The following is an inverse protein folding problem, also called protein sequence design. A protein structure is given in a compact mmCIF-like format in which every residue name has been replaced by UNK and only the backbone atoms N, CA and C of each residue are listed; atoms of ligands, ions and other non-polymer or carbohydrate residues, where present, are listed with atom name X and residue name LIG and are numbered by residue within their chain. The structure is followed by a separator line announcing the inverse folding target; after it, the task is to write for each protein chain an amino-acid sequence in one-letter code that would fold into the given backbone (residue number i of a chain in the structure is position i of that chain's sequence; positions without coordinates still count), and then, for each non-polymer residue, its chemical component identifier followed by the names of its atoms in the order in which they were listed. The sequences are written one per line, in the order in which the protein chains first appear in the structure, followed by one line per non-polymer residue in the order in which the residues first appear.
data_IF_682724629999
#
_entry.id   IF_682724629999
#
_cell.length_a   1.000
_cell.length_b   1.000
_cell.length_c   1.000
_cell.angle_alpha   90.00
_cell.angle_beta   90.00
_cell.angle_gamma   90.00
#
_symmetry.space_group_name_H-M   'P 1'
#
loop_
_entity.id
_entity.type
_entity.pdbx_description
1 polymer ?
#
# COMPACT_ATOMS: atom_id res chain seq x y z
N UNK A 1 -7.04 -1.03 0.75
CA UNK A 1 -6.14 -0.55 -0.24
C UNK A 1 -6.03 -0.65 -1.15
N UNK A 2 -6.98 0.00 -2.01
CA UNK A 2 -7.13 -0.12 -3.78
C UNK A 2 -6.28 1.33 -4.10
N UNK A 3 -5.10 1.10 -4.80
CA UNK A 3 -4.99 1.80 -5.70
C UNK A 3 -5.29 2.17 -7.12
N UNK A 4 -5.74 3.62 -7.50
CA UNK A 4 -6.49 4.19 -8.03
C UNK A 4 -5.07 4.60 -9.49
N UNK A 5 -4.99 4.56 -10.29
CA UNK A 5 -3.85 5.02 -11.01
C UNK A 5 -4.44 5.71 -12.79
N UNK A 6 -3.96 6.85 -12.93
CA UNK A 6 -4.36 7.64 -14.11
C UNK A 6 -3.80 7.36 -15.18
N UNK A 7 -2.85 6.40 -15.88
CA UNK A 7 -2.78 5.63 -16.90
C UNK A 7 -3.36 5.31 -17.32
N UNK A 8 -3.20 6.01 -19.15
CA UNK A 8 -4.28 5.16 -20.32
C UNK A 8 -3.67 4.34 -21.02
N UNK A 9 -2.36 4.13 -20.63
CA UNK A 9 -2.08 2.66 -21.39
C UNK A 9 -3.05 1.66 -21.25
N UNK A 10 -3.30 0.84 -21.99
CA UNK A 10 -4.04 -0.50 -22.26
C UNK A 10 -3.14 -1.51 -21.63
N UNK A 11 -4.01 -2.58 -20.85
CA UNK A 11 -3.18 -3.61 -20.57
C UNK A 11 -2.97 -4.61 -21.73
N UNK A 12 -1.56 -5.26 -21.63
CA UNK A 12 -1.21 -5.91 -23.07
C UNK A 12 -2.55 -6.24 -23.89
N UNK A 13 -2.99 -6.61 -24.96
CA UNK A 13 -3.59 -7.42 -25.23
C UNK A 13 -3.28 -8.46 -25.82
N UNK A 14 -4.07 -9.73 -25.07
CA UNK A 14 -4.05 -11.30 -25.40
C UNK A 14 -5.28 -11.00 -26.79
N UNK A 15 -5.33 -12.02 -27.22
CA UNK A 15 -6.10 -12.09 -28.90
C UNK A 15 -7.50 -12.01 -28.33
N UNK A 16 -8.11 -10.89 -28.85
CA UNK A 16 -9.23 -10.65 -28.78
C UNK A 16 -10.33 -11.62 -29.03
N UNK A 17 -11.40 -12.26 -28.79
CA UNK A 17 -12.93 -12.64 -29.59
C UNK A 17 -13.65 -11.53 -29.70
N UNK A 18 -15.03 -11.13 -29.99
CA UNK A 18 -15.49 -10.26 -29.86
C UNK A 18 -17.18 -10.82 -29.38
N UNK A 19 -17.29 -11.15 -28.13
CA UNK A 19 -19.06 -11.51 -27.79
C UNK A 19 -18.96 -11.16 -26.34
N UNK A 20 -20.15 -11.02 -25.54
CA UNK A 20 -20.15 -10.17 -24.18
C UNK A 20 -19.51 -11.11 -23.68
N UNK A 21 -20.02 -10.45 -22.33
CA UNK A 21 -20.21 -10.82 -20.57
C UNK A 21 -19.04 -10.32 -19.53
N UNK A 22 -19.31 -9.84 -18.91
CA UNK A 22 -18.29 -9.91 -17.66
C UNK A 22 -17.59 -10.87 -17.42
N UNK A 23 -16.12 -10.73 -17.72
CA UNK A 23 -15.15 -12.13 -17.61
C UNK A 23 -15.43 -12.38 -16.24
N UNK A 24 -14.99 -13.56 -16.02
CA UNK A 24 -14.68 -14.10 -14.55
C UNK A 24 -13.59 -14.00 -14.47
N UNK A 25 -12.92 -12.94 -13.34
CA UNK A 25 -11.61 -12.67 -12.53
C UNK A 25 -11.11 -14.53 -12.81
N UNK A 26 -9.93 -14.33 -13.29
CA UNK A 26 -9.07 -15.50 -12.93
C UNK A 26 -8.85 -16.28 -12.14
N UNK A 27 -8.55 -17.58 -11.25
CA UNK A 27 -8.50 -18.02 -10.09
C UNK A 27 -7.43 -17.35 -9.23
N UNK A 28 -7.72 -16.60 -7.71
CA UNK A 28 -6.89 -15.84 -7.28
C UNK A 28 -5.80 -17.03 -6.52
N UNK A 29 -5.85 -18.00 -6.36
CA UNK A 29 -5.21 -18.87 -6.02
C UNK A 29 -3.78 -19.24 -6.67
N UNK A 30 -3.56 -19.23 -8.34
CA UNK A 30 -2.48 -18.92 -8.98
C UNK A 30 -1.40 -17.81 -8.77
N UNK A 31 -1.96 -16.87 -8.42
CA UNK A 31 -1.24 -15.64 -8.12
C UNK A 31 -0.25 -15.87 -6.88
N UNK A 32 -0.58 -16.99 -5.90
CA UNK A 32 0.19 -16.97 -4.99
C UNK A 32 1.99 -17.54 -5.72
N UNK A 33 1.79 -18.73 -6.16
CA UNK A 33 2.29 -19.61 -6.52
C UNK A 33 3.20 -18.90 -7.42
N UNK A 34 2.43 -18.21 -8.25
CA UNK A 34 3.53 -17.24 -9.51
C UNK A 34 4.15 -16.08 -8.75
N UNK A 35 3.48 -15.60 -7.46
CA UNK A 35 4.58 -14.16 -6.46
C UNK A 35 5.66 -15.36 -6.22
N UNK A 36 5.46 -16.56 -5.61
CA UNK A 36 6.42 -17.22 -5.00
C UNK A 36 7.58 -17.70 -6.06
N UNK A 37 7.03 -18.14 -6.91
CA UNK A 37 8.25 -18.25 -8.39
C UNK A 37 8.63 -17.53 -8.95
N UNK A 38 8.10 -16.02 -8.92
CA UNK A 38 8.39 -14.84 -9.42
C UNK A 38 9.07 -13.96 -8.85
N UNK A 39 9.22 -14.55 -7.47
CA UNK A 39 10.36 -13.54 -6.86
C UNK A 39 11.74 -13.71 -7.23
N UNK A 40 12.04 -12.48 -7.98
CA UNK A 40 13.56 -12.34 -8.81
C UNK A 40 14.68 -11.90 -7.67
N UNK A 41 15.72 -12.09 -7.76
CA UNK A 41 16.62 -11.51 -6.75
C UNK A 41 16.60 -9.95 -6.38
N UNK A 42 15.86 -9.88 -5.31
CA UNK A 42 15.79 -8.32 -5.05
C UNK A 42 18.09 -7.75 -4.42
N UNK A 43 18.24 -6.76 -5.33
CA UNK A 43 18.98 -5.92 -5.29
C UNK A 43 18.76 -5.16 -4.00
N UNK A 44 19.01 -4.76 -2.68
CA UNK A 44 19.12 -3.86 -1.48
C UNK A 44 20.37 -3.38 -2.13
N UNK A 45 20.40 -1.88 -2.29
CA UNK A 45 21.41 -1.55 -2.09
C UNK A 45 21.60 -1.30 -0.60
N UNK A 46 22.23 -2.25 -0.14
CA UNK A 46 23.71 -2.18 1.02
C UNK A 46 24.51 -1.28 0.59
N UNK A 47 25.12 -0.57 1.37
CA UNK A 47 26.64 -0.28 0.35
C UNK A 47 27.97 -1.30 0.18
N UNK A 48 27.20 -2.47 0.24
CA UNK A 48 28.32 -3.21 -0.62
C UNK A 48 27.80 -4.00 -1.81
N UNK A 49 28.10 -4.41 -2.94
CA UNK A 49 27.56 -4.84 -4.45
C UNK A 49 27.29 -6.50 -3.90
N UNK A 50 26.89 -6.75 -3.13
CA UNK A 50 27.10 -8.54 -2.68
C UNK A 50 25.79 -8.70 -1.79
N UNK A 51 24.91 -7.74 -1.68
CA UNK A 51 23.22 -7.73 -1.09
C UNK A 51 22.59 -8.89 -0.69
N UNK A 52 22.34 -9.59 -1.75
CA UNK A 52 21.57 -10.59 -2.52
C UNK A 52 21.83 -11.85 -1.31
N UNK A 53 22.98 -12.33 -1.51
CA UNK A 53 23.69 -13.48 -0.81
C UNK A 53 23.61 -13.40 0.65
N UNK A 54 23.57 -12.03 1.19
CA UNK A 54 23.47 -11.51 2.27
C UNK A 54 21.81 -11.60 2.66
N UNK A 55 21.26 -10.90 1.97
CA UNK A 55 19.41 -11.38 2.17
C UNK A 55 18.99 -13.05 2.48
N UNK A 56 19.63 -13.88 1.79
CA UNK A 56 19.03 -15.33 1.35
C UNK A 56 19.74 -16.04 2.73
N UNK A 57 21.08 -15.40 3.48
CA UNK A 57 21.43 -15.91 3.93
C UNK A 57 21.54 -15.38 5.69
N UNK A 58 20.80 -14.09 5.68
CA UNK A 58 20.34 -13.42 7.24
C UNK A 58 18.85 -14.04 7.27
N UNK A 59 17.89 -13.59 6.58
CA UNK A 59 16.58 -13.77 6.43
C UNK A 59 16.45 -15.23 7.25
N UNK A 60 16.74 -16.41 6.59
CA UNK A 60 16.76 -17.33 7.51
C UNK A 60 17.09 -17.85 9.02
N UNK A 61 18.57 -17.53 8.92
CA UNK A 61 18.77 -17.47 10.72
C UNK A 61 18.10 -16.72 11.58
N UNK A 62 17.17 -15.40 10.79
CA UNK A 62 16.01 -14.79 12.08
C UNK A 62 14.81 -15.72 11.59
N UNK A 63 14.44 -17.05 11.01
CA UNK A 63 13.49 -17.21 10.91
C UNK A 63 13.56 -17.92 12.28
N UNK A 64 14.70 -18.89 11.88
CA UNK A 64 15.34 -19.81 13.11
C UNK A 64 15.07 -19.31 14.64
N UNK A 65 15.59 -18.22 15.07
CA UNK A 65 15.66 -16.99 16.01
C UNK A 65 13.79 -17.00 16.42
N UNK A 66 13.04 -16.70 15.19
CA UNK A 66 11.59 -16.11 15.52
C UNK A 66 10.62 -17.47 16.12
N UNK A 67 11.15 -18.59 15.26
CA UNK A 67 10.68 -19.82 15.96
C UNK A 67 11.12 -20.48 17.30
N UNK A 68 12.18 -20.28 17.33
CA UNK A 68 12.85 -20.85 18.60
C UNK A 68 12.78 -19.83 19.83
N UNK A 69 12.16 -18.73 19.79
CA UNK A 69 11.14 -17.45 20.57
C UNK A 69 9.88 -18.42 20.61
N UNK A 70 9.43 -18.90 19.99
CA UNK A 70 7.93 -19.70 19.85
C UNK A 70 6.87 -18.92 19.50
N UNK A 71 7.25 -17.97 18.22
CA UNK A 71 6.54 -17.44 17.20
C UNK A 71 6.28 -18.30 15.80
N UNK A 72 4.46 -18.23 15.66
CA UNK A 72 3.94 -19.47 15.08
C UNK A 72 3.40 -18.63 14.34
N UNK A 73 2.93 -19.18 12.74
CA UNK A 73 1.73 -18.62 11.98
C UNK A 73 0.50 -18.14 12.87
N UNK A 74 0.34 -17.11 12.21
CA UNK A 74 -0.64 -15.64 12.94
C UNK A 74 -0.30 -14.62 13.94
N UNK A 75 1.31 -15.09 14.21
CA UNK A 75 1.69 -13.71 15.14
C UNK A 75 1.85 -12.81 15.07
N UNK A 76 1.54 -11.73 15.50
CA UNK A 76 2.14 -10.35 14.73
C UNK A 76 3.31 -10.01 15.77
N UNK A 77 4.40 -9.72 14.54
CA UNK A 77 5.78 -9.16 14.75
C UNK A 77 5.83 -7.56 15.19
N UNK A 78 5.95 -6.83 16.03
CA UNK A 78 6.17 -5.78 15.91
C UNK A 78 7.97 -5.26 15.14
N UNK A 79 7.85 -4.50 14.31
CA UNK A 79 9.06 -3.50 13.72
C UNK A 79 9.53 -2.10 13.71
N UNK A 80 10.45 -2.37 14.72
CA UNK A 80 10.58 -0.53 15.52
C UNK A 80 12.01 -0.20 15.28
N UNK A 81 11.90 0.24 14.03
CA UNK A 81 13.91 0.95 13.32
C UNK A 81 13.59 2.03 12.39
N UNK A 82 14.30 2.85 12.46
CA UNK A 82 15.08 3.03 11.86
C UNK A 82 15.31 3.05 10.01
N UNK A 83 14.71 3.67 8.88
CA UNK A 83 15.40 3.54 8.01
C UNK A 83 16.67 3.08 7.72
N UNK A 84 16.61 1.15 6.88
CA UNK A 84 17.53 1.20 6.51
C UNK A 84 17.52 -0.32 5.88
N UNK A 85 18.57 -0.64 5.27
CA UNK A 85 18.86 -1.95 4.40
C UNK A 85 18.15 -3.09 5.13
N UNK A 86 18.27 -3.25 6.19
CA UNK A 86 18.29 -4.44 7.62
C UNK A 86 16.42 -4.34 7.61
N UNK A 87 15.83 -3.53 7.52
CA UNK A 87 14.40 -3.35 7.51
C UNK A 87 13.97 -4.84 6.64
N UNK A 88 14.41 -4.79 5.25
CA UNK A 88 14.25 -5.88 4.04
C UNK A 88 14.43 -7.49 5.07
N UNK A 89 15.97 -7.61 5.88
CA UNK A 89 16.19 -8.45 6.19
C UNK A 89 15.27 -8.88 7.34
N UNK A 90 14.67 -8.35 8.05
CA UNK A 90 13.70 -8.25 9.39
C UNK A 90 12.12 -8.74 8.97
N UNK A 91 12.00 -8.12 7.40
CA UNK A 91 10.27 -8.14 7.09
C UNK A 91 10.33 -9.41 6.45
N UNK A 92 11.62 -10.06 5.76
CA UNK A 92 11.54 -11.35 5.21
C UNK A 92 11.61 -12.36 6.63
N UNK A 93 12.04 -12.34 7.15
CA UNK A 93 12.50 -13.38 8.32
C UNK A 93 11.03 -13.30 9.03
N UNK A 94 10.41 -12.24 9.45
CA UNK A 94 9.09 -12.26 9.78
C UNK A 94 7.99 -12.85 8.81
N UNK A 95 8.25 -12.60 7.62
CA UNK A 95 7.28 -13.70 6.60
C UNK A 95 7.78 -15.09 6.11
N UNK A 96 8.66 -15.15 6.23
CA UNK A 96 8.88 -16.39 6.24
C UNK A 96 9.10 -17.33 7.29
N UNK A 97 9.03 -16.73 8.32
CA UNK A 97 8.46 -17.50 9.66
C UNK A 97 6.60 -17.69 9.78
N UNK A 98 6.24 -17.17 8.76
CA UNK A 98 5.10 -17.35 8.58
C UNK A 98 4.49 -16.23 9.88
N UNK A 99 4.90 -15.68 10.35
CA UNK A 99 4.00 -14.92 10.89
C UNK A 99 4.04 -13.19 10.08
N UNK A 100 3.00 -12.13 10.94
CA UNK A 100 2.72 -11.05 10.28
C UNK A 100 3.51 -9.99 10.62
N UNK A 101 3.92 -9.20 9.95
CA UNK A 101 4.28 -7.29 10.67
C UNK A 101 3.30 -6.25 11.13
N UNK A 102 4.12 -5.66 11.57
CA UNK A 102 3.45 -4.30 12.10
C UNK A 102 4.60 -3.35 12.24
N UNK A 103 4.31 -2.34 11.66
CA UNK A 103 5.50 -1.30 11.55
C UNK A 103 5.07 -0.27 12.80
N UNK A 104 6.07 -0.05 13.78
CA UNK A 104 5.84 0.65 14.77
C UNK A 104 7.16 2.15 14.62
N UNK A 105 6.50 3.53 14.65
CA UNK A 105 7.22 4.40 14.89
C UNK A 105 8.30 4.60 15.76
N UNK A 106 9.73 4.60 15.00
CA UNK A 106 11.42 4.30 15.69
C UNK A 106 10.61 5.43 16.95
N UNK A 107 9.98 6.16 16.87
CA UNK A 107 9.89 7.77 17.94
C UNK A 107 9.39 6.71 19.49
N UNK A 108 8.75 4.88 19.61
CA UNK A 108 8.29 4.55 20.52
C UNK A 108 9.51 3.95 20.67
N UNK A 109 9.76 4.29 22.65
CA UNK A 109 10.87 3.65 23.31
C UNK A 109 10.82 1.95 23.23
N UNK A 110 11.79 1.37 22.15
CA UNK A 110 12.97 -0.20 22.22
C UNK A 110 13.47 0.08 21.12
N UNK A 111 14.52 0.35 21.08
CA UNK A 111 15.84 0.02 19.57
C UNK A 111 16.53 -1.45 20.04
N UNK A 112 16.11 -2.19 19.16
CA UNK A 112 16.97 -3.48 18.89
C UNK A 112 18.04 -2.93 18.22
N UNK A 113 19.11 -3.51 18.12
CA UNK A 113 20.93 -3.13 17.87
C UNK A 113 20.81 -3.95 16.77
N UNK A 114 21.42 -3.17 15.60
CA UNK A 114 21.84 -3.87 14.29
C UNK A 114 22.79 -4.79 14.11
N UNK A 115 23.80 -4.76 15.46
CA UNK A 115 25.15 -5.94 15.26
C UNK A 115 24.63 -7.25 16.07
N UNK A 116 23.18 -7.12 16.64
CA UNK A 116 22.11 -8.68 17.18
C UNK A 116 22.12 -9.74 15.94
N UNK A 117 21.79 -8.76 14.11
CA UNK A 117 21.23 -10.26 13.27
C UNK A 117 22.40 -10.33 12.95
N UNK A 118 23.18 -9.43 12.44
CA UNK A 118 24.69 -10.42 11.60
C UNK A 118 25.36 -11.75 12.48
N UNK A 119 25.54 -11.49 13.50
CA UNK A 119 25.89 -12.52 15.08
C UNK A 119 24.83 -13.90 15.12
N UNK A 120 23.70 -13.66 14.34
CA UNK A 120 22.75 -15.39 14.42
C UNK A 120 23.46 -16.28 14.02
N UNK A 121 23.51 -17.49 14.46
CA UNK A 121 24.33 -18.16 14.27
C UNK A 121 23.57 -19.14 13.13
N UNK A 122 24.31 -19.79 11.84
CA UNK A 122 23.57 -20.04 10.82
C UNK A 122 22.96 -21.71 11.58
N UNK A 123 22.08 -21.98 11.01
CA UNK A 123 21.43 -23.52 11.16
C UNK A 123 21.12 -24.08 9.76
N UNK A 124 21.30 -25.45 9.53
CA UNK A 124 21.22 -26.12 8.56
C UNK A 124 19.62 -27.09 8.72
N UNK A 125 19.10 -26.80 9.26
CA UNK A 125 17.79 -26.80 9.39
C UNK A 125 16.66 -26.70 9.21
N UNK A 126 16.03 -27.30 7.91
CA UNK A 126 15.04 -27.14 7.21
C UNK A 126 13.66 -27.29 8.09
N UNK A 127 13.36 -25.87 8.16
CA UNK A 127 11.58 -25.67 8.98
C UNK A 127 10.46 -25.79 7.86
N UNK A 128 9.48 -26.24 8.49
CA UNK A 128 8.36 -26.57 8.06
C UNK A 128 7.30 -25.84 8.47
N UNK A 129 7.35 -24.83 7.43
CA UNK A 129 6.55 -23.53 7.87
C UNK A 129 5.33 -23.35 7.04
N UNK A 130 4.08 -23.73 7.01
CA UNK A 130 2.90 -23.46 6.46
C UNK A 130 2.50 -22.25 6.39
N UNK A 131 2.32 -21.39 5.61
CA UNK A 131 1.72 -20.33 5.17
C UNK A 131 0.82 -20.73 3.78
N UNK A 132 -0.50 -19.78 4.36
CA UNK A 132 -1.72 -20.20 3.14
C UNK A 132 -2.05 -18.59 2.73
N UNK A 133 -2.04 -18.43 1.28
CA UNK A 133 -3.59 -17.32 1.13
C UNK A 133 -3.72 -16.44 1.96
N UNK A 134 -4.64 -17.42 2.72
CA UNK A 134 -5.06 -16.55 4.09
C UNK A 134 -4.48 -16.31 5.31
N UNK A 135 -3.03 -16.77 5.28
CA UNK A 135 -2.43 -16.09 6.07
C UNK A 135 -2.39 -14.67 6.42
N UNK A 136 -1.93 -13.87 7.65
CA UNK A 136 -1.75 -12.71 7.50
C UNK A 136 -0.30 -12.44 7.36
N UNK A 137 -0.11 -11.17 6.20
CA UNK A 137 0.78 -10.55 6.06
C UNK A 137 1.83 -9.08 6.45
N UNK A 138 0.56 -9.18 7.15
CA UNK A 138 0.91 -7.45 7.45
C UNK A 138 -0.23 -6.61 9.06
N UNK A 139 -0.06 -5.78 9.48
CA UNK A 139 -1.46 -5.42 10.15
C UNK A 139 -0.58 -3.90 9.63
N UNK A 140 -1.80 -2.38 9.72
CA UNK A 140 -1.65 -1.41 9.58
C UNK A 140 -2.93 -0.63 10.34
N UNK A 141 -2.28 0.06 11.12
CA UNK A 141 -3.23 1.49 11.94
C UNK A 141 -3.87 2.14 10.92
N UNK A 142 -4.87 2.23 10.70
CA UNK A 142 -6.07 3.33 10.55
C UNK A 142 -6.30 4.37 11.66
N UNK A 143 -6.17 5.82 11.34
CA UNK A 143 -7.10 6.73 12.10
C UNK A 143 -9.04 6.67 11.94
N UNK A 144 -9.19 6.41 13.22
CA UNK A 144 -10.70 6.58 13.38
C UNK A 144 -10.94 7.51 14.38
N UNK A 145 -12.06 7.74 14.70
CA UNK A 145 -12.64 8.89 15.59
C UNK A 145 -11.96 8.24 16.90
N UNK A 146 -12.04 7.05 17.63
CA UNK A 146 -11.48 6.93 19.22
C UNK A 146 -10.22 6.48 19.43
N UNK A 147 -9.54 5.60 19.12
CA UNK A 147 -8.22 4.85 18.82
C UNK A 147 -7.71 4.09 17.86
N UNK A 148 -6.47 4.30 17.54
CA UNK A 148 -5.92 4.09 16.05
C UNK A 148 -6.94 2.23 16.05
N UNK A 149 -6.90 2.02 14.75
CA UNK A 149 -7.51 0.69 14.36
C UNK A 149 -6.72 -0.26 13.49
N UNK A 150 -6.81 -1.45 13.99
CA UNK A 150 -5.78 -2.69 13.52
C UNK A 150 -6.96 -2.77 12.34
N UNK A 151 -6.22 -2.82 11.03
CA UNK A 151 -6.44 -3.53 9.73
C UNK A 151 -5.41 -4.64 9.04
N UNK A 152 -6.35 -5.29 9.54
CA UNK A 152 -5.34 -6.80 8.82
C UNK A 152 -5.45 -7.12 7.33
N UNK A 153 -4.05 -7.06 7.02
CA UNK A 153 -3.92 -7.74 5.51
C UNK A 153 -3.52 -9.32 5.42
N UNK A 154 -3.81 -9.62 4.47
CA UNK A 154 -3.69 -11.21 4.13
C UNK A 154 -2.69 -11.39 2.82
N UNK A 155 -2.17 -12.46 3.20
CA UNK A 155 -0.99 -12.72 1.78
C UNK A 155 -1.96 -12.61 0.40
N UNK A 156 -2.44 -12.98 0.00
CA UNK A 156 -4.03 -13.37 -0.84
C UNK A 156 -4.23 -11.78 -1.28
N UNK A 157 -4.50 -10.74 -0.31
CA UNK A 157 -5.30 -9.21 -0.55
C UNK A 157 -4.13 -8.29 -0.82
N UNK A 158 -2.77 -8.29 -0.26
CA UNK A 158 -1.24 -7.89 -1.22
C UNK A 158 -1.22 -8.57 -2.23
N UNK A 159 -1.53 -9.85 -2.56
CA UNK A 159 -0.46 -10.53 -4.11
C UNK A 159 -1.85 -10.24 -5.10
N UNK A 160 -2.63 -9.96 -4.73
CA UNK A 160 -3.61 -9.79 -6.02
C UNK A 160 -3.89 -8.25 -6.36
N UNK A 161 -3.19 -7.29 -5.13
CA UNK A 161 -2.98 -5.82 -5.74
C UNK A 161 -2.08 -5.54 -6.26
N UNK A 162 -0.67 -6.30 -6.00
CA UNK A 162 0.20 -5.37 -6.11
C UNK A 162 0.89 -5.56 -7.05
N UNK A 163 1.03 -7.01 -7.94
CA UNK A 163 1.07 -7.03 -9.48
C UNK A 163 0.52 -6.10 -10.47
N UNK A 164 -0.52 -6.32 -9.91
CA UNK A 164 -1.04 -4.82 -10.90
C UNK A 164 -0.85 -3.26 -10.99
N UNK A 165 -0.66 -3.20 -9.86
CA UNK A 165 -0.23 -2.09 -9.14
C UNK A 165 1.04 -1.58 -9.75
N UNK A 166 2.32 -2.29 -9.45
CA UNK A 166 3.34 -2.82 -10.14
C UNK A 166 3.58 -2.34 -11.31
N UNK A 167 2.83 -3.10 -12.17
CA UNK A 167 2.34 -2.87 -13.83
C UNK A 167 2.46 -1.40 -14.18
N UNK A 168 0.97 -1.27 -13.89
CA UNK A 168 0.30 0.40 -13.77
C UNK A 168 1.36 1.16 -13.78
N UNK A 169 2.08 1.20 -12.25
CA UNK A 169 3.01 2.50 -11.66
C UNK A 169 4.42 2.11 -12.05
N UNK A 170 4.41 1.19 -13.59
CA UNK A 170 5.61 1.20 -14.32
C UNK A 170 6.89 0.93 -13.02
N UNK A 171 6.64 0.45 -12.31
CA UNK A 171 7.67 -0.72 -11.46
C UNK A 171 8.37 -1.63 -12.22
N UNK A 172 9.44 -1.22 -13.05
CA UNK A 172 10.11 -2.47 -13.93
C UNK A 172 11.49 -3.10 -13.46
N UNK A 173 12.17 -4.23 -13.79
CA UNK A 173 13.14 -4.71 -13.34
C UNK A 173 14.26 -3.49 -13.54
N UNK A 174 14.52 -2.62 -14.32
CA UNK A 174 15.15 -1.50 -14.27
C UNK A 174 14.86 -0.97 -13.11
N UNK A 175 13.53 -0.76 -12.47
CA UNK A 175 14.14 0.73 -11.80
C UNK A 175 14.38 0.49 -10.35
N UNK A 176 15.01 1.90 -9.90
CA UNK A 176 15.68 2.14 -8.90
C UNK A 176 14.57 2.80 -7.78
N UNK A 177 13.70 2.34 -6.82
CA UNK A 177 13.23 2.87 -6.15
C UNK A 177 13.14 3.66 -4.78
N UNK A 178 13.21 4.67 -4.54
CA UNK A 178 13.49 5.50 -3.38
C UNK A 178 12.53 5.05 -2.43
N UNK A 179 12.63 4.68 -0.60
CA UNK A 179 12.18 4.68 0.16
C UNK A 179 11.84 5.83 1.27
N UNK A 180 10.38 6.59 0.81
CA UNK A 180 11.07 7.64 1.35
C UNK A 180 9.89 7.76 2.20
N UNK A 181 8.43 7.15 2.06
CA UNK A 181 7.51 7.03 2.52
C UNK A 181 7.57 6.48 4.11
N UNK A 182 6.62 6.98 5.41
CA UNK A 182 6.90 6.29 6.70
C UNK A 182 6.04 5.02 6.64
N UNK A 183 6.78 4.07 7.24
CA UNK A 183 6.45 2.88 7.73
C UNK A 183 4.85 2.23 7.87
N UNK A 184 4.40 3.55 8.66
CA UNK A 184 3.39 3.49 9.75
C UNK A 184 2.48 3.37 8.44
N UNK A 185 2.42 3.97 7.15
CA UNK A 185 1.26 4.34 6.30
C UNK A 185 1.51 3.20 4.88
N UNK A 186 0.57 3.31 4.58
CA UNK A 186 0.08 1.90 3.71
C UNK A 186 0.91 2.14 2.38
N UNK A 187 0.93 3.61 1.62
CA UNK A 187 2.26 3.77 0.84
C UNK A 187 3.71 2.86 0.95
N UNK A 188 4.03 3.15 2.30
CA UNK A 188 5.24 2.91 3.02
C UNK A 188 5.24 1.84 2.93
N UNK A 189 4.38 0.78 3.37
CA UNK A 189 4.32 -0.89 3.30
C UNK A 189 4.42 -1.07 1.49
N UNK A 190 3.38 -0.54 0.96
CA UNK A 190 3.22 -0.81 -0.33
C UNK A 190 5.05 -0.54 -1.18
N UNK A 191 5.21 0.29 -0.97
CA UNK A 191 6.62 0.37 -2.03
C UNK A 191 7.95 -0.77 -1.43
N UNK A 192 7.66 -1.23 -0.60
CA UNK A 192 8.56 -2.65 -0.05
C UNK A 192 8.16 -4.00 -0.59
N UNK A 193 7.02 -4.64 -0.11
CA UNK A 193 6.69 -5.82 -0.61
C UNK A 193 6.79 -5.58 -2.48
N UNK A 194 5.87 -4.75 -3.00
CA UNK A 194 6.02 -4.16 -4.54
C UNK A 194 7.01 -4.49 -5.07
N UNK A 195 7.94 -3.84 -4.26
CA UNK A 195 9.53 -4.14 -4.70
C UNK A 195 10.41 -5.27 -4.58
N UNK A 196 10.25 -6.25 -3.58
CA UNK A 196 10.42 -7.52 -3.50
C UNK A 196 10.12 -8.65 -4.71
N UNK A 197 8.67 -8.69 -4.80
CA UNK A 197 7.81 -9.17 -5.69
C UNK A 197 8.32 -8.57 -7.23
N UNK A 198 8.59 -7.21 -7.64
CA UNK A 198 9.11 -6.73 -8.98
C UNK A 198 10.11 -7.59 -9.01
N UNK A 199 11.23 -7.86 -7.89
CA UNK A 199 12.65 -7.85 -8.51
C UNK A 199 13.26 -6.61 -8.24
N UNK A 200 12.73 -5.90 -7.80
CA UNK A 200 13.28 -3.95 -8.33
C UNK A 200 14.42 -3.74 -7.18
N UNK A 201 15.64 -2.90 -7.27
CA UNK A 201 16.44 -2.03 -6.29
C UNK A 201 15.59 -0.87 -5.70
N UNK A 202 15.42 -1.37 -4.40
CA UNK A 202 15.08 -0.50 -3.15
C UNK A 202 16.03 0.61 -2.64
N UNK A 203 16.05 1.94 -2.38
CA UNK A 203 16.97 2.47 -1.79
C UNK A 203 16.63 3.39 -0.15
N UNK A 204 16.83 3.13 0.64
CA UNK A 204 16.72 3.92 1.76
C UNK A 204 17.87 4.62 2.85
N UNK A 205 17.14 6.09 2.24
CA UNK A 205 18.25 7.14 2.96
C UNK A 205 17.95 7.11 4.94
N UNK A 206 19.30 7.43 4.43
CA UNK A 206 19.86 6.87 6.66
C UNK A 206 19.22 8.24 6.76
N UNK A 207 19.14 8.13 8.48
CA UNK A 207 17.93 9.60 8.95
C UNK A 207 19.06 11.04 8.63
N UNK A 208 20.29 10.92 8.90
CA UNK A 208 20.88 11.98 8.60
C UNK A 208 20.30 12.73 7.19
N UNK A 209 20.88 11.82 6.12
CA UNK A 209 20.44 12.31 4.66
C UNK A 209 19.48 12.92 4.45
N UNK A 210 17.91 12.57 5.08
CA UNK A 210 17.33 12.81 5.29
C UNK A 210 16.82 14.53 4.72
N UNK A 211 17.63 15.26 5.69
CA UNK A 211 18.03 16.50 5.68
C UNK A 211 18.81 16.95 4.46
N UNK A 212 18.77 16.80 3.49
CA UNK A 212 19.89 17.01 2.13
C UNK A 212 18.40 17.15 1.27
N UNK A 213 17.19 16.65 1.45
CA UNK A 213 16.00 16.72 1.21
C UNK A 213 15.85 15.61 -0.38
N UNK A 214 14.88 15.64 -0.36
CA UNK A 214 14.34 14.79 -1.62
C UNK A 214 15.21 14.62 -3.13
N UNK A 215 14.94 15.66 -3.39
CA UNK A 215 16.06 16.06 -4.38
C UNK A 215 17.29 15.48 -4.81
N UNK A 216 17.84 16.06 -3.49
CA UNK A 216 19.30 15.15 -3.91
C UNK A 216 19.38 13.98 -3.59
N UNK A 217 18.77 13.05 -2.57
CA UNK A 217 18.95 12.13 -2.46
C UNK A 217 18.26 11.06 -3.92
N UNK A 218 17.16 11.63 -4.59
CA UNK A 218 16.98 11.03 -6.05
C UNK A 218 18.02 10.96 -6.78
N UNK A 219 19.31 11.90 -6.69
CA UNK A 219 20.20 12.12 -8.15
C UNK A 219 21.55 11.45 -7.18
N UNK A 220 21.54 11.27 -5.81
CA UNK A 220 23.01 10.71 -5.12
C UNK A 220 22.32 9.10 -5.31
N UNK A 221 21.19 8.63 -4.92
CA UNK A 221 20.60 7.33 -5.53
C UNK A 221 20.68 6.84 -6.57
N UNK A 222 20.75 7.96 -7.45
CA UNK A 222 20.12 7.82 -8.69
C UNK A 222 18.80 7.30 -8.98
N UNK A 223 17.57 6.97 -8.57
CA UNK A 223 16.86 6.67 -8.40
C UNK A 223 16.01 7.43 -10.01
N UNK A 224 14.87 5.79 -9.77
CA UNK A 224 14.29 6.86 -11.46
C UNK A 224 12.68 6.06 -10.95
N UNK A 225 12.53 5.90 -9.51
CA UNK A 225 11.21 5.92 -8.98
C UNK A 225 10.90 6.41 -8.01
N UNK A 226 9.86 7.37 -7.05
CA UNK A 226 9.76 7.49 -6.30
C UNK A 226 8.35 8.19 -5.79
N UNK A 227 7.99 7.69 -4.71
CA UNK A 227 6.47 8.28 -4.32
C UNK A 227 6.78 9.41 -3.36
N UNK A 228 6.11 10.77 -3.81
CA UNK A 228 5.83 11.85 -3.10
C UNK A 228 4.62 12.16 -2.80
N UNK A 229 4.81 12.85 -1.50
CA UNK A 229 3.42 13.80 -1.42
C UNK A 229 3.15 14.89 -1.90
N UNK A 230 1.87 15.75 -2.22
CA UNK A 230 1.97 16.16 -3.61
C UNK A 230 2.60 17.85 -2.84
N UNK A 231 2.32 18.25 -1.77
CA UNK A 231 3.34 19.14 -1.24
C UNK A 231 4.76 19.24 -1.49
N UNK A 232 5.49 18.05 -1.04
CA UNK A 232 7.03 17.42 -1.26
C UNK A 232 7.19 18.03 -2.94
N UNK A 233 6.56 17.52 -3.43
CA UNK A 233 6.61 17.23 -4.97
C UNK A 233 7.09 18.49 -5.87
N UNK A 234 5.78 19.91 -4.88
CA UNK A 234 6.04 21.41 -5.78
C UNK A 234 7.29 22.05 -4.61
N UNK A 235 8.25 21.17 -4.20
CA UNK A 235 9.66 22.01 -3.90
C UNK A 235 10.37 21.59 -4.75
N UNK A 236 10.39 20.75 -5.27
CA UNK A 236 11.36 20.26 -6.67
C UNK A 236 11.23 20.48 -7.81
N UNK A 237 12.22 20.97 -8.33
CA UNK A 237 12.41 21.58 -9.80
C UNK A 237 12.50 20.24 -10.79
N UNK A 238 11.79 19.68 -12.06
CA UNK A 238 11.68 18.58 -12.79
C UNK A 238 13.53 18.51 -13.18
N UNK A 239 14.09 19.83 -13.43
CA UNK A 239 15.33 19.68 -13.95
C UNK A 239 16.57 19.56 -13.11
N UNK A 240 15.64 19.76 -11.11
CA UNK A 240 16.93 19.27 -10.67
C UNK A 240 16.86 17.71 -9.96
N UNK A 241 16.39 17.11 -10.96
CA UNK A 241 16.28 15.45 -11.41
C UNK A 241 16.18 14.91 -12.63
N UNK A 242 16.85 14.61 -13.17
CA UNK A 242 17.28 14.63 -14.82
C UNK A 242 16.48 12.99 -15.06
N UNK A 243 17.32 12.29 -14.16
CA UNK A 243 16.98 10.72 -13.71
C UNK A 243 15.63 10.45 -13.54
N UNK A 244 15.40 10.41 -13.25
CA UNK A 244 13.64 10.29 -12.19
C UNK A 244 12.50 10.37 -13.58
N UNK A 245 12.42 8.98 -13.67
CA UNK A 245 11.15 8.78 -14.90
C UNK A 245 10.05 8.49 -14.21
N UNK A 246 9.63 7.98 -13.46
CA UNK A 246 8.62 7.87 -12.65
C UNK A 246 8.48 8.85 -11.43
N UNK A 247 7.38 9.93 -10.94
CA UNK A 247 6.98 10.38 -9.78
C UNK A 247 5.70 10.07 -9.65
N UNK A 248 5.33 9.28 -8.80
CA UNK A 248 4.49 8.34 -7.86
C UNK A 248 3.49 9.82 -6.85
N UNK A 249 2.11 9.93 -7.18
CA UNK A 249 1.63 11.27 -6.08
C UNK A 249 0.49 10.40 -5.54
N UNK A 250 0.94 10.79 -4.25
CA UNK A 250 -0.70 10.64 -3.28
C UNK A 250 -0.56 10.92 -2.21
N UNK A 251 -1.42 10.28 -1.05
CA UNK A 251 -1.58 11.19 0.28
C UNK A 251 -2.34 12.54 0.61
N UNK A 252 -2.22 13.29 -0.52
CA UNK A 252 -3.26 14.52 -0.69
C UNK A 252 -4.07 15.31 -1.76
N UNK A 253 -4.86 15.98 -1.45
CA UNK A 253 -5.66 16.18 -2.62
C UNK A 253 -4.53 16.97 -3.60
N UNK A 254 -5.00 16.62 -5.06
CA UNK A 254 -3.79 17.41 -6.23
C UNK A 254 -4.44 18.68 -6.26
N UNK A 255 -4.04 19.65 -6.31
CA UNK A 255 -4.66 20.97 -6.57
C UNK A 255 -4.88 20.96 -7.38
N UNK A 256 -5.44 22.15 -8.08
CA UNK A 256 -5.56 23.01 -9.56
C UNK A 256 -4.92 24.33 -9.59
N UNK A 257 -3.41 23.35 -10.20
CA UNK A 257 -2.99 24.37 -10.88
C UNK A 257 -2.56 24.31 -12.46
N UNK A 258 -2.58 25.17 -13.40
CA UNK A 258 -2.10 25.35 -14.68
C UNK A 258 -0.29 24.94 -15.01
N UNK A 259 -0.38 23.67 -15.29
CA UNK A 259 0.69 23.14 -15.37
C UNK A 259 1.37 23.59 -16.36
N UNK A 260 2.60 24.64 -16.42
CA UNK A 260 3.56 25.33 -17.01
C UNK A 260 3.85 24.18 -18.30
N UNK A 261 3.74 24.37 -19.68
CA UNK A 261 3.57 23.55 -20.49
C UNK A 261 5.23 22.58 -20.61
N UNK A 262 5.97 23.58 -20.37
CA UNK A 262 7.69 23.39 -20.70
C UNK A 262 8.31 21.84 -19.99
N UNK A 263 7.37 21.60 -18.70
CA UNK A 263 8.33 20.73 -17.65
C UNK A 263 7.73 19.23 -17.82
N UNK A 264 8.20 18.24 -18.21
CA UNK A 264 7.65 16.66 -18.80
C UNK A 264 8.42 15.70 -17.90
N UNK A 265 7.96 15.92 -16.61
CA UNK A 265 7.93 13.89 -15.62
C UNK A 265 6.71 13.83 -16.22
N UNK A 266 6.34 12.32 -16.40
CA UNK A 266 5.40 12.00 -16.92
C UNK A 266 4.16 11.81 -15.91
N UNK A 267 3.60 13.34 -15.37
CA UNK A 267 2.84 13.52 -14.91
C UNK A 267 1.72 13.84 -15.94
N UNK A 268 0.49 12.88 -16.41
CA UNK A 268 -0.36 13.56 -17.22
C UNK A 268 -0.80 14.49 -17.49
N UNK A 269 -0.37 15.24 -18.39
CA UNK A 269 -0.91 16.66 -18.66
C UNK A 269 -2.57 16.78 -18.75
N UNK A 270 -3.77 17.88 -18.38
CA UNK A 270 -4.82 17.68 -18.93
C UNK A 270 -5.83 16.49 -17.97
N UNK A 271 -5.84 16.22 -17.32
CA UNK A 271 -6.92 16.08 -16.46
C UNK A 271 -6.85 16.43 -15.23
N UNK A 272 -8.21 16.75 -14.89
CA UNK A 272 -9.07 17.51 -13.11
C UNK A 272 -8.24 16.77 -12.26
N UNK A 273 -7.33 17.14 -11.07
CA UNK A 273 -7.33 17.03 -9.89
C UNK A 273 -7.82 15.91 -9.16
N UNK A 274 -8.85 16.10 -9.26
CA UNK A 274 -10.17 15.63 -8.64
C UNK A 274 -10.33 14.22 -9.16
N UNK A 275 -10.01 14.09 -10.75
CA UNK A 275 -9.79 12.45 -10.84
C UNK A 275 -8.57 11.89 -10.70
N UNK A 276 -9.18 10.10 -10.20
CA UNK A 276 -7.86 9.77 -9.72
C UNK A 276 -8.02 8.41 -10.14
N UNK A 277 -8.44 8.23 -11.82
CA UNK A 277 -8.03 7.35 -12.87
C UNK A 277 -9.22 6.45 -12.88
N UNK A 278 -8.37 5.00 -12.80
CA UNK A 278 -9.15 3.60 -12.89
C UNK A 278 -8.28 2.45 -11.52
N UNK A 279 -9.84 2.03 -11.44
CA UNK A 279 -9.17 1.11 -10.24
C UNK A 279 -7.84 0.18 -10.96
N UNK A 280 -7.66 -0.53 -10.06
CA UNK A 280 -5.91 -1.10 -10.21
C UNK A 280 -6.68 -2.52 -9.08
N UNK A 281 -6.13 -3.18 -9.29
CA UNK A 281 -6.44 -4.98 -8.26
C UNK A 281 -7.94 -5.10 -7.87
N UNK A 282 -9.24 -3.96 -8.61
CA UNK A 282 -10.37 -4.18 -7.70
C UNK A 282 -11.30 -3.95 -8.54
N UNK A 283 -12.62 -3.99 -8.51
CA UNK A 283 -13.58 -3.43 -9.36
C UNK A 283 -14.07 -2.14 -8.04
N UNK A 284 -14.66 -1.46 -8.88
CA UNK A 284 -15.07 0.04 -7.98
C UNK A 284 -16.86 0.22 -8.54
N UNK A 285 -17.28 1.24 -7.63
CA UNK A 285 -18.85 0.93 -7.64
C UNK A 285 -19.30 2.72 -7.04
N UNK A 286 -20.20 3.42 -7.82
CA UNK A 286 -20.85 4.71 -7.18
C UNK A 286 -21.84 4.42 -6.85
N UNK A 287 -22.52 4.23 -5.72
CA UNK A 287 -23.53 3.82 -5.22
C UNK A 287 -24.12 5.08 -4.36
N UNK A 288 -25.82 5.13 -4.10
CA UNK A 288 -26.50 5.94 -4.10
C UNK A 288 -25.60 6.36 -2.23
N UNK A 289 -25.62 7.62 -1.60
CA UNK A 289 -24.80 7.73 -0.62
C UNK A 289 -25.47 7.20 0.88
N UNK A 290 -26.69 7.62 0.88
CA UNK A 290 -27.63 6.48 2.05
C UNK A 290 -28.04 5.36 2.12
N UNK A 291 -27.97 5.07 0.71
CA UNK A 291 -28.63 3.55 -0.05
C UNK A 291 -27.47 2.64 -1.07
N UNK A 292 -26.73 1.92 -0.04
CA UNK A 292 -26.07 1.40 -1.05
C UNK A 292 -26.89 0.06 -2.05
N UNK A 293 -28.01 -0.29 -1.86
CA UNK A 293 -28.84 -0.81 -2.67
C UNK A 293 -28.85 -0.33 -4.05
N UNK A 294 -28.65 0.89 -4.50
CA UNK A 294 -29.03 1.58 -5.59
C UNK A 294 -27.84 2.20 -6.15
N UNK A 295 -27.49 1.76 -7.03
CA UNK A 295 -26.74 2.20 -8.32
C UNK A 295 -27.04 3.74 -9.07
N UNK A 296 -25.94 4.28 -9.01
CA UNK A 296 -25.78 5.75 -9.49
C UNK A 296 -25.76 5.87 -10.84
N UNK A 297 -26.41 6.32 -11.62
CA UNK A 297 -25.80 6.81 -13.05
C UNK A 297 -24.90 7.13 -13.34
N UNK A 298 -23.86 7.12 -14.50
CA UNK A 298 -22.36 7.73 -14.59
C UNK A 298 -23.23 9.04 -14.76
N UNK A 299 -22.21 10.06 -14.45
CA UNK A 299 -21.82 10.91 -13.81
C UNK A 299 -22.79 11.09 -12.56
N UNK A 300 -23.63 10.56 -12.25
CA UNK A 300 -24.12 11.16 -10.51
C UNK A 300 -23.28 10.15 -9.44
N UNK A 301 -22.99 11.49 -8.68
CA UNK A 301 -22.75 11.78 -7.09
C UNK A 301 -22.93 10.52 -6.34
N UNK A 302 -22.16 9.39 -5.37
CA UNK A 302 -22.69 9.24 -4.68
C UNK A 302 -21.33 8.24 -4.02
N UNK A 303 -21.66 6.90 -2.99
CA UNK A 303 -20.46 6.94 -2.68
C UNK A 303 -19.49 5.67 -3.49
N UNK A 304 -18.44 6.02 -3.48
CA UNK A 304 -17.63 5.03 -4.25
C UNK A 304 -16.69 3.81 -3.10
N UNK A 305 -17.45 2.40 -3.50
CA UNK A 305 -17.41 1.21 -2.98
C UNK A 305 -15.98 0.59 -3.97
N UNK A 306 -15.50 -0.04 -3.14
CA UNK A 306 -14.43 -1.25 -3.85
C UNK A 306 -14.28 -2.44 -3.76
N UNK A 307 -14.80 -3.44 -4.38
CA UNK A 307 -14.78 -4.92 -4.63
C UNK A 307 -13.82 -5.85 -4.91
N UNK A 308 -13.71 -6.57 -4.96
CA UNK A 308 -12.91 -7.45 -5.17
C UNK A 308 -11.92 -8.30 -4.07
N UNK A 309 -10.74 -9.13 -4.67
CA UNK A 309 -9.52 -9.68 -3.63
C UNK A 309 -9.07 -9.12 -3.00
N UNK A 310 -8.59 -7.64 -3.48
CA UNK A 310 -7.39 -6.79 -2.74
C UNK A 310 -8.28 -5.96 -1.26
N UNK A 311 -9.65 -6.67 -1.00
CA UNK A 311 -9.99 -5.87 0.40
C UNK A 311 -9.75 -6.75 1.69
N UNK A 312 -9.00 -5.46 2.60
CA UNK A 312 -8.75 -6.43 3.77
C UNK A 312 -9.39 -7.48 4.40
N UNK A 313 -9.14 -8.05 5.19
CA UNK A 313 -9.66 -9.00 6.07
C UNK A 313 -10.48 -7.91 6.98
N UNK A 314 -10.19 -7.02 7.47
CA UNK A 314 -10.92 -5.93 8.28
C UNK A 314 -10.37 -5.91 9.66
N UNK A 315 -11.55 -5.54 10.84
CA UNK A 315 -11.36 -5.28 12.04
C UNK A 315 -11.69 -6.08 13.02
N UNK A 316 -10.93 -6.87 13.34
CA UNK A 316 -11.27 -8.62 14.21
C UNK A 316 -11.80 -7.72 15.88
N UNK A 317 -11.29 -6.31 15.93
CA UNK A 317 -11.76 -6.27 17.53
C UNK A 317 -12.78 -5.21 17.50
N UNK A 318 -13.39 -5.26 15.99
CA UNK A 318 -14.75 -3.42 16.04
C UNK A 318 -15.75 -4.77 15.07
N UNK A 319 -15.90 -5.54 15.26
CA UNK A 319 -17.64 -5.79 14.30
C UNK A 319 -18.01 -4.99 14.03
N UNK A 320 -18.77 -4.00 14.84
CA UNK A 320 -19.43 -2.92 14.29
C UNK A 320 -19.33 -1.95 13.19
N UNK A 321 -17.53 -1.51 13.01
CA UNK A 321 -17.15 -1.30 11.80
C UNK A 321 -17.08 -2.17 10.74
N UNK A 322 -16.56 -3.36 11.01
CA UNK A 322 -17.06 -4.34 9.83
C UNK A 322 -18.63 -4.32 8.92
N UNK A 323 -19.28 -4.17 9.92
CA UNK A 323 -21.04 -3.72 9.35
C UNK A 323 -21.19 -2.53 8.36
N UNK A 324 -20.61 -1.91 9.45
CA UNK A 324 -20.50 -0.46 8.87
C UNK A 324 -20.19 -0.44 7.46
N UNK A 325 -18.62 -0.76 7.10
CA UNK A 325 -17.78 -0.22 6.13
C UNK A 325 -17.83 -1.85 4.93
N UNK A 326 -17.80 -2.86 5.58
CA UNK A 326 -18.06 -3.82 4.47
C UNK A 326 -19.60 -4.87 4.55
N UNK A 327 -19.73 -4.72 3.24
CA UNK A 327 -20.92 -5.01 2.98
C UNK A 327 -21.11 -6.12 1.65
N UNK A 328 -21.70 -7.25 1.65
CA UNK A 328 -22.15 -8.48 1.15
C UNK A 328 -23.37 -9.04 -0.08
N UNK A 329 -23.12 -9.28 -1.11
CA UNK A 329 -24.24 -9.68 -1.87
C UNK A 329 -25.02 -8.51 -2.42
N UNK A 330 -24.81 -7.52 -2.33
CA UNK A 330 -25.61 -6.48 -3.08
C UNK A 330 -26.70 -6.43 -3.90
N UNK A 331 -27.82 -6.40 -4.01
CA UNK A 331 -29.18 -6.88 -5.05
C UNK A 331 -28.81 -6.50 -6.11
N UNK A 332 -27.48 -5.32 -6.77
CA UNK A 332 -27.80 -5.42 -8.02
C UNK A 332 -25.88 -6.07 -8.48
N UNK A 333 -26.13 -5.56 -9.41
CA UNK A 333 -24.52 -6.11 -10.31
C UNK A 333 -24.40 -7.75 -10.60
N UNK A 334 -22.87 -8.60 -11.42
CA UNK A 334 -23.14 -9.74 -11.48
C UNK A 334 -23.76 -10.72 -10.22
N UNK A 335 -24.50 -11.53 -10.48
CA UNK A 335 -24.04 -13.06 -9.65
C UNK A 335 -23.40 -13.62 -9.62
N UNK A 336 -22.87 -13.70 -8.99
CA UNK A 336 -21.52 -14.93 -8.38
C UNK A 336 -21.29 -16.19 -8.75
N UNK A 337 -20.74 -17.17 -9.35
CA UNK A 337 -21.63 -18.44 -9.14
C UNK A 337 -21.46 -19.12 -7.99
N UNK A 338 -22.52 -19.78 -7.46
CA UNK A 338 -23.00 -20.66 -7.00
C UNK A 338 -22.58 -21.12 -5.42
N UNK A 339 -22.42 -20.12 -4.24
CA UNK A 339 -21.40 -20.11 -3.22
C UNK A 339 -20.67 -19.09 -2.82
N UNK A 340 -20.12 -18.22 -3.76
CA UNK A 340 -19.37 -16.84 -3.82
C UNK A 340 -19.81 -15.81 -3.72
N UNK A 341 -19.19 -15.12 -1.94
CA UNK A 341 -20.07 -13.99 -1.39
C UNK A 341 -19.13 -13.00 -2.12
N UNK A 342 -19.97 -11.66 -3.04
CA UNK A 342 -19.08 -10.84 -3.29
C UNK A 342 -19.30 -9.67 -2.14
N UNK A 343 -17.77 -9.22 -1.22
CA UNK A 343 -17.14 -8.36 -0.54
C UNK A 343 -17.54 -7.27 -1.11
N UNK A 344 -17.81 -6.18 -0.38
CA UNK A 344 -17.73 -4.59 -0.82
C UNK A 344 -17.17 -3.98 0.06
N UNK A 345 -16.04 -3.09 0.07
CA UNK A 345 -15.68 -1.74 1.08
C UNK A 345 -16.08 -0.53 0.61
N UNK A 346 -16.99 0.05 1.90
CA UNK A 346 -17.34 1.55 1.99
C UNK A 346 -16.22 2.52 2.23
N UNK A 347 -15.61 3.27 1.24
CA UNK A 347 -14.50 4.35 1.59
C UNK A 347 -14.99 5.23 2.47
N UNK A 348 -16.33 5.65 1.91
CA UNK A 348 -16.33 7.15 2.64
C UNK A 348 -16.26 8.11 1.51
N UNK A 349 -15.51 7.52 0.61
CA UNK A 349 -15.57 8.93 -0.40
C UNK A 349 -17.12 9.14 -1.16
N UNK A 350 -17.17 10.62 -1.68
CA UNK A 350 -18.10 10.51 -2.60
C UNK A 350 -17.21 10.91 -3.83
N UNK A 351 -17.94 10.01 -4.71
CA UNK A 351 -17.70 10.25 -6.04
C UNK A 351 -18.29 9.74 -7.48
N UNK A 352 -17.82 10.02 -8.74
CA UNK A 352 -18.91 9.83 -9.53
C UNK A 352 -17.96 9.48 -10.61
N UNK A 353 -18.73 8.45 -11.77
CA UNK A 353 -17.73 7.92 -12.54
C UNK A 353 -17.75 9.30 -13.89
N UNK A 354 -16.96 9.41 -14.40
CA UNK A 354 -16.43 10.19 -15.94
C UNK A 354 -17.16 9.56 -17.01
N UNK A 355 -17.16 10.30 -18.13
CA UNK A 355 -17.80 9.28 -19.22
C UNK A 355 -16.74 8.45 -19.60
N UNK A 356 -15.49 8.62 -19.61
CA UNK A 356 -14.72 7.49 -19.87
C UNK A 356 -14.49 6.53 -19.02
N UNK A 357 -15.47 6.16 -17.86
CA UNK A 357 -15.04 5.47 -16.41
C UNK A 357 -14.32 5.85 -15.58
N UNK A 358 -13.32 6.66 -15.75
CA UNK A 358 -12.59 7.20 -14.75
C UNK A 358 -13.13 7.94 -13.61
N UNK A 359 -12.88 7.97 -12.22
CA UNK A 359 -13.53 7.93 -11.06
C UNK A 359 -13.04 9.73 -10.68
N UNK A 360 -14.09 10.49 -10.41
CA UNK A 360 -13.86 12.12 -10.16
C UNK A 360 -14.00 11.66 -8.83
N UNK A 361 -13.58 12.44 -7.77
CA UNK A 361 -13.91 12.82 -6.48
C UNK A 361 -14.23 13.96 -5.62
N UNK A 362 -15.76 13.95 -5.32
CA UNK A 362 -16.48 15.14 -4.73
C UNK A 362 -16.64 15.12 -3.47
N UNK A 363 -15.74 14.60 -3.14
CA UNK A 363 -15.55 14.60 -1.09
C UNK A 363 -15.94 14.34 -0.63
N UNK A 364 -16.39 13.76 0.85
CA UNK A 364 -16.32 12.85 2.06
C UNK A 364 -17.23 12.91 2.62
N UNK A 365 -17.86 11.56 2.96
CA UNK A 365 -18.91 11.37 4.17
C UNK A 365 -18.29 11.18 5.27
N UNK A 366 -18.70 12.70 5.90
CA UNK A 366 -18.15 12.70 7.48
C UNK A 366 -17.08 13.53 7.70
N UNK A 367 -16.59 13.98 8.60
CA UNK A 367 -15.67 14.95 9.50
C UNK A 367 -14.12 14.20 9.42
N UNK A 368 -13.64 13.03 8.54
CA UNK A 368 -12.26 12.56 8.32
C UNK A 368 -11.85 13.77 7.48
N UNK A 369 -10.65 14.00 7.58
CA UNK A 369 -9.79 14.90 6.68
C UNK A 369 -9.09 14.07 6.15
N UNK A 370 -7.76 14.75 5.06
CA UNK A 370 -6.60 14.33 4.86
C UNK A 370 -5.40 15.80 4.76
N UNK A 371 -4.60 16.01 5.82
CA UNK A 371 -3.85 16.81 6.00
C UNK A 371 -1.99 16.24 5.95
N UNK A 372 -1.64 17.03 5.02
CA UNK A 372 -0.16 16.82 4.44
C UNK A 372 0.10 15.24 4.37
N UNK A 373 -0.61 14.44 3.80
CA UNK A 373 -0.46 13.02 3.99
C UNK A 373 -1.40 12.19 4.96
N UNK A 374 -1.59 13.06 6.13
CA UNK A 374 -1.80 11.82 7.11
C UNK A 374 -3.68 11.80 7.00
N UNK A 375 -3.91 10.99 7.56
CA UNK A 375 -5.50 10.86 7.78
C UNK A 375 -5.95 11.31 9.19
N UNK A 376 -7.03 12.21 9.49
CA UNK A 376 -7.14 12.83 10.26
C UNK A 376 -8.84 12.82 10.52
N UNK A 377 -9.08 12.23 11.43
CA UNK A 377 -10.55 12.52 12.17
C UNK A 377 -10.42 14.34 13.24
N UNK A 378 -11.20 15.01 12.37
CA UNK A 378 -11.63 15.71 13.37
C UNK A 378 -12.34 16.22 15.15
N UNK A 379 -13.37 14.98 15.18
CA UNK A 379 -13.89 14.68 16.26
C UNK A 379 -12.65 13.95 17.28
N UNK A 380 -11.84 13.32 17.51
CA UNK A 380 -10.47 13.38 17.67
C UNK A 380 -9.71 14.45 18.51
N UNK A 381 -9.47 15.31 17.68
CA UNK A 381 -8.57 16.50 18.02
C UNK A 381 -9.27 17.13 19.29
N UNK A 382 -11.25 17.69 19.05
CA UNK A 382 -12.25 18.28 19.88
C UNK A 382 -12.15 17.32 21.19
N UNK A 383 -12.36 16.11 21.25
CA UNK A 383 -11.71 15.31 22.40
C UNK A 383 -10.74 15.51 22.99
N UNK A 384 -9.65 15.59 22.18
CA UNK A 384 -8.49 15.51 22.96
C UNK A 384 -8.44 17.04 23.63
N UNK A 385 -8.85 17.96 23.44
CA UNK A 385 -8.93 19.51 23.62
C UNK A 385 -9.72 19.16 24.75
N UNK A 386 -11.26 18.95 24.54
CA UNK A 386 -11.74 18.50 25.74
C UNK A 386 -11.60 17.91 27.26
N UNK A 387 -10.43 16.96 26.22
CA UNK A 387 -10.02 16.48 27.64
C UNK A 387 -8.67 17.01 28.57
N UNK A 388 -8.24 17.77 28.15
CA UNK A 388 -7.10 18.56 28.37
C UNK A 388 -7.68 19.79 29.14
N UNK A 389 -8.55 20.26 28.99
CA UNK A 389 -9.36 21.66 29.51
C UNK A 389 -9.72 20.61 30.81
N UNK A 390 -9.88 19.36 31.58
CA UNK A 390 -10.21 18.57 32.63
C UNK A 390 -9.26 18.30 33.51
N UNK A 391 -7.76 17.78 32.58
CA UNK A 391 -6.63 17.99 33.78
C UNK A 391 -6.14 19.08 34.23
N UNK A 392 -6.29 20.03 33.89
CA UNK A 392 -6.13 21.50 34.10
C UNK A 392 -6.75 22.70 35.35
N UNK A 393 -8.19 21.76 35.51
CA UNK A 393 -8.94 22.10 36.28
C UNK A 393 -8.84 21.33 37.73
N UNK A 394 -7.95 20.76 38.24
CA UNK A 394 -7.84 20.05 39.64
C UNK A 394 -6.13 20.18 40.16
#
# INVERSE_FOLDING_TARGET
MAALLRDKAPLPTHPKSPDAHVRAVPSYTDDMEQMYSQMQPLYVHMTLPSAFNQLDDLSPRLVHLLVDLGIKSHDIVPLCFEKSAWVIVRLLGVIKAGAAFVFIDPSHPKNVDQNSITKLPIHDRALSINVTPSSLLYVIFTCDTVSPKECLIEHSEFGSGSFQHAAKARILPSSRILQLASFILDVGILEIPTSLISGVCIYYPSTPAMILGPAHLINDMATTWAFLTHSVAKMIKPSSIPNLKILALGGEPLAKRTLDRSKQCDMMPDTDPADIGWAVGGLRWVLDAEDHDKLVPIGGVGELLIEGPILARGYPKNQARIDEVFIESPLWGPRTDAGKVRRLYKTGDLAKFNPNRSIHLGGRKGTQIKLKGLCIELGEIERGIANHNHDNAL
#
